data_IF_878405287007
#
_entry.id   IF_878405287007
#
_cell.length_a   1.000
_cell.length_b   1.000
_cell.length_c   1.000
_cell.angle_alpha   90.00
_cell.angle_beta   90.00
_cell.angle_gamma   90.00
#
_symmetry.space_group_name_H-M   'P 1'
#
loop_
_entity.id
_entity.type
_entity.pdbx_description
1 polymer ?
#
# COMPACT_ATOMS: atom_id res chain seq x y z
N UNK A 1 7.58 -1.64 13.09
CA UNK A 1 8.51 -2.78 13.57
C UNK A 1 8.91 -2.39 14.98
N UNK A 2 8.15 -2.49 15.87
CA UNK A 2 8.23 -2.41 17.24
C UNK A 2 8.31 -3.07 18.14
N UNK A 3 9.56 -3.80 18.44
CA UNK A 3 9.32 -4.92 19.70
C UNK A 3 9.79 -5.89 19.26
N UNK A 4 11.02 -6.17 17.95
CA UNK A 4 11.29 -7.46 17.54
C UNK A 4 12.98 -7.31 17.26
N UNK A 5 13.66 -8.63 17.69
CA UNK A 5 14.75 -8.72 17.16
C UNK A 5 15.60 -8.22 16.37
N UNK A 6 15.99 -6.98 15.59
CA UNK A 6 16.33 -6.24 14.42
C UNK A 6 17.43 -6.44 13.75
N UNK A 7 17.81 -7.39 14.53
CA UNK A 7 19.28 -8.13 13.95
C UNK A 7 18.54 -9.14 13.11
N UNK A 8 18.31 -9.77 14.16
CA UNK A 8 16.77 -11.14 13.49
C UNK A 8 17.03 -10.93 12.14
N UNK A 9 15.48 -9.83 12.42
CA UNK A 9 14.70 -9.23 11.09
C UNK A 9 15.59 -9.20 9.77
N UNK A 10 16.78 -8.51 10.00
CA UNK A 10 17.60 -7.87 9.01
C UNK A 10 18.05 -9.19 8.36
N UNK A 11 18.69 -10.16 9.00
CA UNK A 11 19.34 -11.26 8.53
C UNK A 11 17.84 -11.69 6.94
N UNK A 12 17.06 -11.28 7.88
CA UNK A 12 15.92 -12.54 6.55
C UNK A 12 14.90 -11.33 6.12
N UNK A 13 15.68 -10.06 5.70
CA UNK A 13 15.57 -9.11 4.71
C UNK A 13 16.19 -7.81 5.40
N UNK A 14 17.12 -7.46 4.43
CA UNK A 14 18.28 -6.84 4.88
C UNK A 14 17.44 -4.95 4.51
N UNK A 15 16.24 -4.95 3.40
CA UNK A 15 15.78 -3.89 3.84
C UNK A 15 15.00 -2.91 4.72
N UNK A 16 14.63 -3.79 5.72
CA UNK A 16 13.93 -3.92 7.10
C UNK A 16 12.71 -3.07 6.39
N UNK A 17 11.95 -3.67 5.38
CA UNK A 17 10.40 -3.57 5.05
C UNK A 17 9.84 -4.38 5.87
N UNK A 18 8.42 -4.37 5.73
CA UNK A 18 7.53 -5.56 5.32
C UNK A 18 6.73 -5.86 4.48
N UNK A 19 6.34 -6.31 3.76
CA UNK A 19 6.56 -8.06 4.10
C UNK A 19 7.47 -9.04 4.38
N UNK A 20 8.02 -9.79 5.29
CA UNK A 20 8.74 -10.74 4.89
C UNK A 20 7.94 -12.45 5.36
N UNK A 21 8.28 -13.68 4.00
CA UNK A 21 7.60 -14.53 4.47
C UNK A 21 8.78 -15.49 5.27
N UNK A 22 9.05 -16.24 5.98
CA UNK A 22 9.27 -17.54 6.19
C UNK A 22 9.11 -18.68 5.87
N UNK A 23 9.19 -19.62 5.22
CA UNK A 23 9.17 -21.13 4.86
C UNK A 23 10.07 -21.98 4.80
N UNK A 24 10.24 -22.73 5.95
CA UNK A 24 11.09 -23.90 6.53
C UNK A 24 12.96 -22.66 6.37
N UNK A 25 13.72 -23.04 5.62
CA UNK A 25 14.83 -22.30 5.85
C UNK A 25 15.09 -21.15 4.60
N UNK A 26 13.90 -20.90 4.14
CA UNK A 26 14.00 -19.74 3.32
C UNK A 26 13.35 -19.00 3.65
N UNK A 27 13.81 -17.31 3.40
CA UNK A 27 13.36 -16.13 3.42
C UNK A 27 13.49 -15.53 2.17
N UNK A 28 11.92 -15.20 1.96
CA UNK A 28 11.40 -13.62 0.34
C UNK A 28 10.81 -13.04 1.34
N UNK A 29 11.62 -11.70 0.66
CA UNK A 29 10.56 -10.21 0.76
C UNK A 29 10.78 -9.82 -0.19
N UNK A 30 9.78 -8.90 0.03
CA UNK A 30 8.74 -7.97 -1.43
C UNK A 30 8.13 -8.65 -1.58
N UNK A 31 7.00 -8.10 -1.74
CA UNK A 31 5.02 -8.50 -2.08
C UNK A 31 4.92 -9.36 -2.99
N UNK A 32 5.61 -8.99 -4.02
CA UNK A 32 5.07 -9.34 -5.51
C UNK A 32 6.32 -10.19 -5.52
N UNK A 33 7.49 -10.58 -5.19
CA UNK A 33 8.37 -11.93 -5.21
C UNK A 33 7.67 -13.24 -4.12
N UNK A 34 6.89 -12.20 -3.22
CA UNK A 34 6.19 -13.18 -2.09
C UNK A 34 5.15 -14.05 -2.60
N UNK A 35 4.33 -13.33 -4.00
CA UNK A 35 3.59 -14.01 -4.33
C UNK A 35 3.79 -14.63 -5.23
N UNK A 36 4.98 -14.50 -6.06
CA UNK A 36 5.24 -15.31 -7.17
C UNK A 36 5.82 -16.63 -6.27
N UNK A 37 6.33 -16.77 -5.64
CA UNK A 37 6.94 -17.86 -4.96
C UNK A 37 6.07 -18.74 -4.34
N UNK A 38 4.42 -18.30 -3.87
CA UNK A 38 3.39 -18.28 -3.40
C UNK A 38 2.82 -19.26 -4.79
N UNK A 39 2.57 -18.90 -5.65
CA UNK A 39 1.88 -19.33 -6.95
C UNK A 39 3.30 -20.48 -7.48
N UNK A 40 4.15 -20.63 -7.23
CA UNK A 40 5.29 -21.38 -7.62
C UNK A 40 5.10 -22.63 -6.45
N UNK A 41 5.37 -22.53 -4.85
CA UNK A 41 4.73 -23.30 -4.08
C UNK A 41 4.12 -23.43 -3.93
N UNK A 42 2.78 -23.43 -4.09
CA UNK A 42 1.25 -24.04 -3.94
C UNK A 42 0.37 -23.39 -5.05
N UNK A 43 0.85 -23.88 -6.32
CA UNK A 43 0.55 -23.81 -7.60
C UNK A 43 -1.68 -23.91 -7.86
N UNK A 44 -2.24 -24.51 -6.32
CA UNK A 44 -3.45 -25.01 -6.83
C UNK A 44 -3.93 -24.25 -5.55
N UNK A 45 -4.98 -23.96 -5.13
CA UNK A 45 -5.23 -23.05 -6.41
C UNK A 45 -4.52 -21.86 -7.09
N UNK A 46 -4.31 -21.44 -8.53
CA UNK A 46 -3.75 -20.54 -9.17
C UNK A 46 -4.47 -19.63 -8.48
N UNK A 47 -3.29 -18.57 -8.12
CA UNK A 47 -3.61 -17.03 -7.68
C UNK A 47 -3.67 -15.71 -9.01
N UNK A 48 -2.93 -16.56 -10.26
CA UNK A 48 -2.63 -16.23 -11.42
C UNK A 48 -3.97 -16.51 -12.60
N UNK A 49 -4.63 -15.61 -13.18
CA UNK A 49 -5.37 -16.26 -14.76
C UNK A 49 -3.83 -17.55 -15.73
N UNK A 50 -4.96 -18.04 -16.58
CA UNK A 50 -4.00 -19.10 -17.24
C UNK A 50 -3.57 -18.32 -18.25
N UNK A 51 -4.03 -17.29 -19.12
CA UNK A 51 -3.68 -16.94 -20.23
C UNK A 51 -2.38 -15.91 -20.11
N UNK A 52 -1.53 -15.67 -20.74
CA UNK A 52 -0.57 -14.87 -20.74
C UNK A 52 -0.87 -13.57 -20.86
N UNK A 53 -1.40 -12.98 -21.63
CA UNK A 53 -1.96 -11.96 -21.68
C UNK A 53 -2.85 -11.39 -20.44
N UNK A 54 -3.32 -12.09 -19.58
CA UNK A 54 -4.13 -11.83 -18.13
C UNK A 54 -3.14 -11.92 -17.21
N UNK A 55 -2.28 -12.58 -16.93
CA UNK A 55 -0.88 -12.63 -16.53
C UNK A 55 -0.39 -11.39 -16.56
N UNK A 56 -0.14 -10.57 -17.46
CA UNK A 56 0.36 -9.49 -17.65
C UNK A 56 -0.25 -8.16 -17.38
N UNK A 57 -1.38 -8.56 -17.69
CA UNK A 57 -2.83 -7.42 -17.05
C UNK A 57 -2.46 -7.72 -15.68
N UNK A 58 -2.68 -9.00 -15.08
CA UNK A 58 -2.77 -8.59 -13.56
C UNK A 58 -1.37 -7.75 -12.61
N UNK A 59 -0.11 -8.02 -13.42
CA UNK A 59 1.43 -8.27 -13.47
C UNK A 59 1.14 -6.62 -13.30
N UNK A 60 0.53 -5.49 -14.15
CA UNK A 60 0.45 -4.43 -14.34
C UNK A 60 -1.00 -3.62 -13.55
N UNK A 61 -1.64 -4.44 -13.10
CA UNK A 61 -2.17 -3.94 -11.83
C UNK A 61 -1.62 -4.00 -10.40
N UNK A 62 -0.81 -5.29 -10.43
CA UNK A 62 0.12 -4.95 -9.02
C UNK A 62 1.09 -3.36 -9.08
N UNK A 63 1.71 -3.43 -10.33
CA UNK A 63 2.65 -2.73 -10.19
C UNK A 63 2.47 -0.88 -10.07
N UNK A 64 0.65 -0.63 -10.89
CA UNK A 64 0.21 0.56 -10.56
C UNK A 64 0.14 0.69 -9.61
N UNK A 65 -0.50 -0.23 -8.30
CA UNK A 65 -1.36 -0.41 -7.08
C UNK A 65 0.37 -0.02 -6.25
N UNK A 66 1.31 -0.67 -6.35
CA UNK A 66 2.48 -0.74 -5.24
C UNK A 66 3.28 0.63 -5.67
N UNK A 67 3.13 1.23 -6.71
CA UNK A 67 3.98 2.74 -7.35
C UNK A 67 2.95 3.72 -7.33
N UNK A 68 2.41 4.11 -8.29
CA UNK A 68 1.68 5.40 -8.34
C UNK A 68 0.63 5.09 -7.17
N UNK A 69 -0.45 3.87 -6.96
CA UNK A 69 -1.45 4.52 -6.02
C UNK A 69 -0.95 4.33 -4.55
N UNK A 70 0.11 3.70 -4.52
CA UNK A 70 1.08 3.49 -2.73
C UNK A 70 1.16 4.72 -2.53
N UNK A 71 1.81 5.69 -3.43
CA UNK A 71 2.69 6.56 -3.44
C UNK A 71 1.62 7.98 -2.73
N UNK A 72 0.41 8.33 -3.77
CA UNK A 72 -1.01 8.99 -3.53
C UNK A 72 -1.38 8.91 -1.76
N UNK A 73 -1.40 7.40 -1.56
CA UNK A 73 -2.29 7.33 -0.43
C UNK A 73 -1.61 7.60 0.77
N UNK A 74 -0.09 7.19 0.94
CA UNK A 74 1.11 7.18 1.12
C UNK A 74 0.97 9.01 1.95
N UNK A 75 0.92 10.10 0.78
CA UNK A 75 1.21 11.16 1.14
C UNK A 75 -0.51 11.35 1.60
N UNK A 76 -1.05 11.08 1.46
CA UNK A 76 -2.40 12.11 2.53
C UNK A 76 -2.36 11.12 3.92
N UNK A 77 -1.21 10.03 4.32
CA UNK A 77 -1.34 9.43 5.50
C UNK A 77 0.05 10.75 6.07
N UNK A 78 0.59 11.23 5.31
CA UNK A 78 1.56 12.18 6.05
C UNK A 78 0.95 13.33 6.19
N UNK A 79 0.07 14.02 5.39
CA UNK A 79 -0.39 15.05 6.21
C UNK A 79 -1.65 15.05 6.75
N UNK A 80 -2.82 14.15 6.79
CA UNK A 80 -3.61 13.95 7.46
C UNK A 80 -3.45 13.27 9.52
N UNK A 81 -2.52 12.47 8.44
CA UNK A 81 -2.25 11.53 10.13
C UNK A 81 -0.80 12.21 10.69
N UNK A 82 0.11 12.15 10.25
CA UNK A 82 1.56 12.41 10.80
C UNK A 82 1.40 14.13 10.66
N UNK A 83 0.42 14.85 10.32
CA UNK A 83 0.64 16.61 10.32
C UNK A 83 1.56 16.73 9.82
N UNK A 84 2.27 16.82 8.18
CA UNK A 84 3.32 16.97 8.09
C UNK A 84 3.54 18.70 7.13
N UNK A 85 1.71 18.75 7.11
CA UNK A 85 1.20 19.84 6.42
C UNK A 85 0.17 20.31 6.83
N UNK A 86 0.25 22.12 7.09
CA UNK A 86 -1.00 22.40 7.44
C UNK A 86 -1.98 23.78 6.17
N UNK A 87 -3.04 24.43 6.60
CA UNK A 87 -2.89 25.43 5.57
C UNK A 87 -3.20 25.49 3.80
N UNK A 88 -3.07 26.06 3.37
CA UNK A 88 -3.00 26.11 1.46
C UNK A 88 -1.68 25.22 1.37
N UNK A 89 -0.52 24.56 2.28
CA UNK A 89 0.01 23.05 1.61
C UNK A 89 -0.94 22.04 1.45
N UNK A 90 -1.47 21.87 2.78
CA UNK A 90 -1.98 20.80 2.88
C UNK A 90 -3.53 20.71 1.77
N UNK A 91 -4.13 21.49 1.70
CA UNK A 91 -5.37 21.82 0.61
C UNK A 91 -4.67 21.58 -0.77
N UNK A 92 -3.92 22.15 -1.09
CA UNK A 92 -3.40 22.15 -2.39
C UNK A 92 -2.60 20.36 -3.16
N UNK A 93 -2.28 20.00 -1.36
CA UNK A 93 -1.35 18.55 -1.62
C UNK A 93 -2.62 17.66 -1.78
N UNK A 94 -3.67 17.49 -1.08
CA UNK A 94 -4.91 16.98 -0.40
C UNK A 94 -5.82 17.18 -1.63
N UNK A 95 -6.06 17.91 -2.38
CA UNK A 95 -6.43 18.15 -3.81
C UNK A 95 -6.21 17.21 -4.79
N UNK A 96 -4.34 17.56 -5.42
CA UNK A 96 -3.95 16.90 -6.08
C UNK A 96 -4.30 15.57 -6.04
N UNK A 97 -3.79 14.77 -4.73
CA UNK A 97 -4.17 13.61 -4.34
C UNK A 97 -5.48 12.85 -4.99
N UNK A 98 -6.55 13.24 -4.05
CA UNK A 98 -7.84 13.39 -4.66
C UNK A 98 -8.45 13.44 -6.45
N UNK A 99 -7.34 14.21 -7.02
CA UNK A 99 -7.52 14.44 -8.55
C UNK A 99 -7.01 12.97 -9.06
N UNK A 100 -5.60 12.60 -8.55
CA UNK A 100 -5.02 11.60 -8.86
C UNK A 100 -5.37 10.33 -8.34
N UNK A 101 -6.24 9.84 -7.36
CA UNK A 101 -7.08 8.97 -6.79
C UNK A 101 -8.39 8.54 -7.81
N UNK A 102 -8.72 9.60 -7.80
CA UNK A 102 -10.09 9.36 -8.91
C UNK A 102 -9.46 9.12 -10.36
N UNK A 103 -8.75 9.12 -10.88
CA UNK A 103 -7.73 8.93 -11.98
C UNK A 103 -7.56 7.68 -11.71
N UNK A 104 -6.82 6.93 -10.84
CA UNK A 104 -6.78 5.73 -10.66
C UNK A 104 -8.22 4.92 -10.41
N UNK A 105 -9.00 5.23 -10.02
CA UNK A 105 -10.40 4.68 -10.18
C UNK A 105 -10.80 4.36 -11.43
N UNK A 106 -10.59 5.41 -11.78
CA UNK A 106 -11.47 5.19 -13.16
C UNK A 106 -10.73 4.28 -14.39
N UNK A 107 -9.97 4.10 -13.76
CA UNK A 107 -8.74 3.19 -14.78
C UNK A 107 -8.91 1.75 -14.18
N UNK A 108 -9.16 1.79 -12.77
CA UNK A 108 -9.76 0.43 -12.54
C UNK A 108 -10.26 -0.47 -12.31
N UNK A 109 -11.51 0.79 -12.89
CA UNK A 109 -13.25 0.31 -13.65
C UNK A 109 -12.79 0.34 -14.81
N UNK A 110 -12.08 0.30 -15.61
CA UNK A 110 -12.16 -0.05 -17.27
C UNK A 110 -11.46 -1.48 -17.18
N UNK A 111 -10.19 -1.97 -16.38
CA UNK A 111 -9.42 -3.31 -15.93
C UNK A 111 -10.47 -4.33 -15.78
N UNK A 112 -11.21 -3.80 -14.29
CA UNK A 112 -12.23 -4.37 -14.12
C UNK A 112 -13.08 -4.81 -14.84
N UNK A 113 -13.96 -3.91 -16.00
CA UNK A 113 -14.61 -4.04 -17.29
C UNK A 113 -16.07 -4.61 -16.28
N UNK A 114 -16.58 -5.62 -16.87
CA UNK A 114 -18.01 -6.48 -15.86
C UNK A 114 -17.61 -7.57 -15.60
N UNK A 115 -16.58 -8.09 -15.08
CA UNK A 115 -15.78 -9.01 -13.97
C UNK A 115 -16.00 -8.87 -13.07
N UNK A 116 -16.70 -9.77 -12.25
CA UNK A 116 -16.47 -10.19 -10.54
C UNK A 116 -15.07 -10.07 -10.15
N UNK A 117 -13.92 -10.16 -10.71
CA UNK A 117 -12.69 -9.65 -9.97
C UNK A 117 -11.76 -9.51 -11.00
N UNK A 118 -10.60 -9.14 -10.37
CA UNK A 118 -9.98 -8.32 -11.14
C UNK A 118 -8.37 -9.49 -11.98
N UNK A 119 -8.74 -10.51 -11.15
CA UNK A 119 -8.12 -11.91 -11.66
C UNK A 119 -9.15 -12.91 -12.81
N UNK A 120 -10.37 -11.94 -12.76
CA UNK A 120 -11.50 -12.91 -13.97
C UNK A 120 -12.44 -13.20 -13.15
N UNK A 121 -12.59 -14.31 -13.39
CA UNK A 121 -14.10 -14.85 -12.52
C UNK A 121 -13.96 -15.77 -11.09
N UNK A 122 -12.53 -15.74 -11.38
CA UNK A 122 -12.10 -16.07 -9.61
C UNK A 122 -11.65 -14.79 -8.87
N UNK A 123 -11.61 -14.81 -7.64
CA UNK A 123 -10.81 -13.91 -6.98
C UNK A 123 -9.09 -14.68 -6.57
N UNK A 124 -7.88 -13.52 -7.19
CA UNK A 124 -6.81 -13.81 -6.87
C UNK A 124 -6.05 -12.20 -6.94
N UNK A 125 -4.65 -12.79 -7.61
CA UNK A 125 -3.66 -11.74 -7.55
C UNK A 125 -4.14 -10.66 -7.73
N UNK A 126 -4.61 -10.40 -9.01
CA UNK A 126 -5.28 -9.03 -9.14
C UNK A 126 -5.84 -8.30 -8.27
N UNK A 127 -6.97 -9.14 -7.16
CA UNK A 127 -7.96 -8.53 -5.94
C UNK A 127 -7.05 -8.36 -5.25
N UNK A 128 -5.90 -9.53 -4.97
CA UNK A 128 -4.75 -9.27 -3.52
C UNK A 128 -4.17 -7.92 -3.72
N UNK A 129 -3.73 -7.69 -4.83
CA UNK A 129 -2.73 -6.53 -5.14
C UNK A 129 -3.96 -4.90 -5.13
N UNK A 130 -5.41 -4.97 -5.61
CA UNK A 130 -6.05 -3.58 -5.83
C UNK A 130 -6.60 -3.12 -4.08
N UNK A 131 -7.18 -4.59 -3.31
CA UNK A 131 -7.81 -4.23 -2.30
C UNK A 131 -7.03 -3.12 -1.32
N UNK A 132 -5.66 -3.90 -1.26
CA UNK A 132 -5.35 -2.80 -0.06
C UNK A 132 -5.37 -1.29 -0.56
N UNK A 133 -5.09 -0.97 -1.69
CA UNK A 133 -4.85 0.22 -1.97
C UNK A 133 -6.67 1.04 -1.51
N UNK A 134 -7.23 0.19 -2.32
CA UNK A 134 -8.44 0.78 -2.46
C UNK A 134 -9.43 0.71 -0.81
N UNK A 135 -8.77 0.28 -0.11
CA UNK A 135 -9.28 0.25 1.24
C UNK A 135 -8.67 1.55 2.48
N UNK A 136 -6.85 1.76 1.64
CA UNK A 136 -6.25 3.22 2.25
C UNK A 136 -6.75 3.75 1.60
N UNK A 137 -7.34 4.49 0.63
CA UNK A 137 -8.17 5.18 -0.47
C UNK A 137 -9.51 5.43 0.63
N UNK A 138 -10.05 4.65 0.52
CA UNK A 138 -11.48 4.98 1.53
C UNK A 138 -11.09 5.63 2.86
N UNK A 139 -9.77 4.98 3.44
CA UNK A 139 -9.77 5.60 5.12
C UNK A 139 -8.94 6.80 4.72
N UNK A 140 -8.23 7.04 3.72
CA UNK A 140 -7.78 8.54 3.98
C UNK A 140 -9.35 9.77 3.22
N UNK A 141 -10.13 9.29 3.10
CA UNK A 141 -11.39 10.03 2.48
C UNK A 141 -11.51 10.09 1.05
N UNK A 142 -10.92 8.89 0.56
CA UNK A 142 -11.45 9.23 -1.04
C UNK A 142 -11.32 7.71 -1.59
N UNK A 143 -13.39 7.35 -1.30
CA UNK A 143 -13.47 6.50 -1.70
C UNK A 143 -14.03 6.40 -2.99
N UNK A 144 -14.24 5.22 -3.67
CA UNK A 144 -14.74 5.03 -5.06
C UNK A 144 -16.41 5.50 -4.58
N UNK A 145 -16.44 6.08 -5.85
CA UNK A 145 -18.32 5.90 -5.61
C UNK A 145 -19.18 5.45 -5.85
N UNK A 146 -20.21 5.47 -5.06
CA UNK A 146 -21.14 4.17 -4.28
C UNK A 146 -21.54 3.47 -5.60
N UNK A 147 -21.70 4.34 -6.88
CA UNK A 147 -22.61 3.70 -8.12
C UNK A 147 -21.40 3.13 -8.62
N UNK A 148 -20.14 2.76 -8.80
CA UNK A 148 -19.26 2.75 -9.30
C UNK A 148 -19.02 0.93 -9.46
N UNK A 149 -18.69 0.17 -10.44
CA UNK A 149 -18.31 -0.97 -9.52
C UNK A 149 -17.07 -1.22 -9.49
N UNK A 150 -16.47 -0.78 -9.01
CA UNK A 150 -14.96 -0.85 -8.41
C UNK A 150 -15.52 -0.29 -6.91
N UNK A 151 -16.47 0.05 -6.44
CA UNK A 151 -17.41 0.11 -4.92
C UNK A 151 -17.86 -1.49 -4.96
N UNK A 152 -18.57 -1.57 -6.07
CA UNK A 152 -19.60 -3.09 -5.46
C UNK A 152 -18.54 -4.36 -5.97
N UNK A 153 -17.32 -4.05 -6.40
CA UNK A 153 -16.08 -5.10 -6.39
C UNK A 153 -15.97 -5.37 -4.68
N UNK A 154 -15.54 -3.84 -4.66
CA UNK A 154 -14.42 -3.62 -3.01
C UNK A 154 -15.85 -4.15 -1.63
N UNK A 155 -16.90 -4.06 -2.09
CA UNK A 155 -18.16 -4.58 -1.31
C UNK A 155 -18.13 -5.90 -0.89
N UNK A 156 -18.03 -6.55 -2.35
CA UNK A 156 -18.03 -8.04 -2.72
C UNK A 156 -16.58 -8.58 -2.06
N UNK A 157 -15.65 -7.89 -2.28
CA UNK A 157 -14.01 -9.12 -1.79
C UNK A 157 -14.13 -8.56 -0.17
N UNK A 158 -14.79 -7.13 0.44
CA UNK A 158 -14.73 -7.06 1.58
C UNK A 158 -15.70 -8.70 2.72
N UNK A 159 -16.50 -9.08 2.00
CA UNK A 159 -16.79 -10.01 2.71
C UNK A 159 -16.28 -11.15 2.88
N UNK A 160 -15.38 -11.58 1.86
CA UNK A 160 -14.57 -12.72 1.68
C UNK A 160 -13.74 -13.16 3.39
N UNK A 161 -14.08 -14.16 3.81
CA UNK A 161 -13.21 -14.71 5.25
C UNK A 161 -11.62 -13.99 5.39
N UNK A 162 -10.77 -14.23 4.32
CA UNK A 162 -9.28 -14.46 4.06
C UNK A 162 -9.27 -12.20 4.13
N UNK A 163 -10.27 -11.45 3.45
CA UNK A 163 -10.22 -10.07 3.23
C UNK A 163 -10.67 -9.90 4.29
N UNK A 164 -12.00 -10.03 5.29
CA UNK A 164 -12.50 -9.50 6.27
C UNK A 164 -11.90 -9.65 7.88
N UNK A 165 -11.17 -11.22 7.90
CA UNK A 165 -10.22 -11.08 9.07
C UNK A 165 -8.84 -9.82 8.87
N UNK A 166 -8.36 -9.77 7.58
CA UNK A 166 -7.25 -8.90 7.78
C UNK A 166 -7.74 -7.60 7.36
N UNK A 167 -9.04 -7.09 7.44
CA UNK A 167 -9.51 -5.93 8.04
C UNK A 167 -9.44 -5.66 9.46
N UNK A 168 -10.17 -6.91 9.96
CA UNK A 168 -10.80 -6.35 11.45
C UNK A 168 -9.42 -6.62 12.23
N UNK A 169 -8.15 -7.30 11.88
CA UNK A 169 -6.83 -6.88 12.52
C UNK A 169 -6.35 -5.70 11.88
N UNK A 170 -6.07 -5.13 10.81
CA UNK A 170 -5.90 -3.45 10.53
C UNK A 170 -6.76 -2.70 11.33
N UNK A 171 -7.89 -2.89 11.53
CA UNK A 171 -8.92 -1.66 12.17
C UNK A 171 -8.31 -2.16 13.95
N UNK A 172 -8.28 -3.25 14.45
CA UNK A 172 -7.47 -3.63 16.26
C UNK A 172 -6.36 -3.02 16.37
N UNK A 173 -5.24 -2.87 14.85
CA UNK A 173 -4.10 -2.40 15.24
C UNK A 173 -3.98 -0.60 14.93
N UNK A 174 -5.12 0.20 14.38
CA UNK A 174 -5.30 1.09 14.27
C UNK A 174 -5.61 1.71 15.82
N UNK A 175 -6.06 1.31 16.68
CA UNK A 175 -6.07 2.11 17.69
C UNK A 175 -4.65 2.87 18.52
N UNK A 176 -3.55 2.12 18.03
CA UNK A 176 -2.13 2.22 18.50
C UNK A 176 -2.13 3.67 17.39
N UNK A 177 -2.79 3.84 16.77
CA UNK A 177 -2.18 5.39 16.20
C UNK A 177 -2.78 6.29 16.99
N UNK A 178 -3.39 5.97 18.16
CA UNK A 178 -3.36 6.98 19.53
C UNK A 178 -2.44 7.04 20.08
N UNK A 179 -0.97 6.70 19.94
CA UNK A 179 0.03 6.71 20.29
C UNK A 179 1.27 7.76 19.52
N UNK A 180 0.49 8.02 18.40
CA UNK A 180 1.46 8.30 17.25
C UNK A 180 2.21 9.56 17.25
N UNK A 181 1.04 10.79 18.03
CA UNK A 181 2.32 12.12 18.34
C UNK A 181 3.07 11.57 19.39
N UNK A 182 2.65 10.44 20.64
CA UNK A 182 3.97 10.84 21.37
C UNK A 182 5.14 9.56 20.85
N UNK A 183 4.67 8.40 20.05
CA UNK A 183 5.78 8.22 19.71
C UNK A 183 6.85 8.48 18.07
N UNK A 184 5.86 9.58 17.43
CA UNK A 184 7.33 10.73 16.79
C UNK A 184 7.75 11.17 17.38
N UNK A 185 7.38 12.02 19.03
CA UNK A 185 8.27 12.62 19.52
C UNK A 185 9.04 12.16 20.73
N UNK A 186 8.67 11.06 20.46
CA UNK A 186 10.18 9.90 20.91
C UNK A 186 11.12 9.26 20.22
N UNK A 187 11.16 9.90 19.04
CA UNK A 187 12.29 9.15 17.74
C UNK A 187 11.90 8.04 17.52
N UNK A 188 10.93 6.88 18.37
CA UNK A 188 10.48 5.55 17.88
C UNK A 188 9.84 5.14 16.65
N UNK A 189 9.38 6.59 16.12
CA UNK A 189 9.02 6.17 14.69
C UNK A 189 9.17 7.52 13.40
N UNK A 190 10.26 6.41 12.56
CA UNK A 190 11.19 7.13 11.50
C UNK A 190 9.91 6.69 10.36
N UNK A 191 9.33 7.23 9.85
CA UNK A 191 8.62 7.55 8.37
C UNK A 191 9.92 7.38 7.08
N UNK A 192 9.61 6.46 6.49
CA UNK A 192 9.97 5.69 4.94
C UNK A 192 9.78 6.78 3.66
N UNK A 193 10.95 7.48 3.16
CA UNK A 193 10.46 8.14 2.26
C UNK A 193 11.16 7.19 0.90
N UNK A 194 10.89 6.51 0.22
CA UNK A 194 11.71 5.77 -0.89
C UNK A 194 10.35 5.87 -2.33
N UNK A 195 11.77 5.64 -3.27
CA UNK A 195 11.02 5.38 -4.55
C UNK A 195 10.08 6.41 -5.09
N UNK A 196 8.90 5.98 -5.50
CA UNK A 196 7.27 6.63 -5.78
C UNK A 196 6.97 7.38 -4.59
N UNK A 197 7.05 7.28 -3.31
CA UNK A 197 7.11 8.13 -2.27
C UNK A 197 7.27 9.01 -2.48
N UNK A 198 8.66 9.56 -2.79
CA UNK A 198 9.77 10.10 -2.44
C UNK A 198 9.32 11.09 -4.10
N UNK A 199 9.36 10.76 -5.27
CA UNK A 199 9.27 11.32 -6.09
C UNK A 199 7.62 12.24 -6.56
N UNK A 200 6.62 11.29 -5.69
CA UNK A 200 5.22 11.90 -5.77
C UNK A 200 5.23 13.77 -4.54
N UNK A 201 6.03 13.29 -3.11
CA UNK A 201 6.24 14.47 -2.39
C UNK A 201 7.06 15.61 -3.56
N UNK A 202 7.90 14.96 -4.38
CA UNK A 202 8.63 16.45 -5.07
C UNK A 202 7.43 16.48 -6.45
N UNK A 203 7.41 16.26 -6.67
CA UNK A 203 6.53 16.35 -8.26
C UNK A 203 5.21 17.31 -7.37
N UNK A 204 4.56 17.16 -6.60
CA UNK A 204 3.68 17.74 -5.99
C UNK A 204 3.51 19.01 -5.26
N UNK A 205 5.02 19.34 -5.33
CA UNK A 205 5.34 20.46 -4.37
C UNK A 205 5.42 19.65 -2.76
N UNK A 206 5.44 19.13 -2.45
CA UNK A 206 5.98 18.65 -1.00
C UNK A 206 7.05 18.50 -0.55
N UNK A 207 7.98 19.38 -1.41
CA UNK A 207 9.52 19.25 -0.76
C UNK A 207 10.05 20.01 0.25
N UNK A 208 9.23 21.12 1.29
CA UNK A 208 9.19 21.30 1.90
C UNK A 208 9.40 20.48 3.61
N UNK A 209 8.39 19.31 2.88
CA UNK A 209 7.83 18.20 4.15
C UNK A 209 8.75 17.28 4.12
N UNK A 210 9.65 17.28 3.03
CA UNK A 210 10.83 16.06 3.43
C UNK A 210 11.88 16.69 3.65
N UNK A 211 12.30 18.11 3.37
CA UNK A 211 13.23 18.92 4.09
C UNK A 211 13.01 18.70 5.75
N UNK A 212 12.06 19.44 6.45
CA UNK A 212 11.66 19.50 7.42
C UNK A 212 11.53 18.33 7.79
N UNK A 213 11.19 16.90 7.36
CA UNK A 213 11.71 15.95 8.12
C UNK A 213 12.83 15.31 7.93
N UNK A 214 14.01 15.42 7.40
CA UNK A 214 15.15 15.83 7.41
C UNK A 214 15.95 16.46 8.76
N UNK A 215 15.50 17.46 8.88
CA UNK A 215 16.13 18.72 9.70
C UNK A 215 15.33 17.79 11.04
N UNK A 216 14.42 17.43 11.71
CA UNK A 216 13.86 17.03 12.63
C UNK A 216 14.48 15.10 12.61
N UNK A 217 15.19 14.76 11.70
CA UNK A 217 15.31 13.62 11.82
C UNK A 217 14.70 12.52 11.81
N UNK A 218 13.09 12.96 11.48
CA UNK A 218 12.14 11.77 11.55
C UNK A 218 11.46 11.31 10.30
N UNK A 219 12.31 11.33 9.07
CA UNK A 219 12.05 10.43 8.22
C UNK A 219 13.76 9.65 8.03
N UNK A 220 13.22 8.66 7.33
CA UNK A 220 14.75 7.95 6.44
C UNK A 220 14.37 7.32 5.23
N UNK A 221 15.68 7.66 4.50
CA UNK A 221 15.13 6.73 3.43
C UNK A 221 16.19 5.33 3.14
N UNK A 222 15.56 4.11 2.06
CA UNK A 222 16.10 3.44 1.81
C UNK A 222 17.80 2.79 2.41
N UNK A 223 17.21 1.82 3.18
CA UNK A 223 18.56 1.11 4.01
C UNK A 223 19.33 0.56 2.60
N UNK A 224 21.21 0.94 2.63
CA UNK A 224 21.51 0.62 1.87
C UNK A 224 21.29 -1.23 2.28
N UNK A 225 21.80 -1.97 1.14
CA UNK A 225 21.87 -2.99 1.71
C UNK A 225 23.34 -3.46 1.34
N UNK A 226 23.62 -3.70 2.73
CA UNK A 226 25.29 -4.05 3.52
C UNK A 226 25.09 -5.32 4.07
#
# INVERSE_FOLDING_TARGET
LAGGDLGQFRALNPRLEVPTLVDGDTAVFDSTVILEYIEDRWPTPPLLPAPPAERARVRMLEDVCDTYYEAINWACFEINVFKRAEGGLAERLLGRAAEQTAGVHAWLERQLGSRPFFNGDTFGWGDLSVVPHVQASVLIGHPPPQSSRLAAWLDRVRTRPSVAAVVEAAAASMGGFEMLPQLIASGQFVREYRDHRLDWMMRSGGVEIVLDGMRKKNIRFAHPLV
#
